data_IF_612432219511
#
_entry.id   IF_612432219511
#
_cell.length_a   1.000
_cell.length_b   1.000
_cell.length_c   1.000
_cell.angle_alpha   90.00
_cell.angle_beta   90.00
_cell.angle_gamma   90.00
#
_symmetry.space_group_name_H-M   'P 1'
#
loop_
_entity.id
_entity.type
_entity.pdbx_description
1 polymer ?
#
# COMPACT_ATOMS: atom_id res chain seq x y z
N UNK A 1 1.37 -14.94 12.74
CA UNK A 1 1.00 -13.50 12.11
C UNK A 1 -0.18 -15.36 11.68
N UNK A 2 -1.63 -15.04 11.03
CA UNK A 2 -2.23 -15.81 10.42
C UNK A 2 -2.10 -15.36 8.88
N UNK A 3 -1.92 -16.16 7.80
CA UNK A 3 -1.79 -15.93 6.89
C UNK A 3 -1.74 -14.56 6.19
N UNK A 4 -1.24 -13.81 5.73
CA UNK A 4 -1.24 -12.44 5.07
C UNK A 4 -1.82 -11.93 3.90
N UNK A 5 -2.29 -13.43 3.18
CA UNK A 5 -3.24 -13.27 2.17
C UNK A 5 -4.81 -13.38 2.86
N UNK A 6 -5.91 -12.87 2.15
CA UNK A 6 -6.81 -13.06 2.51
C UNK A 6 -6.91 -14.49 1.62
N UNK A 7 -8.40 -15.05 2.24
CA UNK A 7 -8.91 -16.04 1.44
C UNK A 7 -9.60 -15.98 0.27
N UNK A 8 -9.61 -14.98 0.27
CA UNK A 8 -10.53 -14.33 -1.10
C UNK A 8 -9.72 -13.22 -1.94
N UNK A 9 -9.48 -13.57 -3.19
CA UNK A 9 -8.33 -13.03 -4.10
C UNK A 9 -9.31 -11.67 -4.63
N UNK A 10 -10.52 -10.90 -4.02
CA UNK A 10 -11.17 -9.68 -4.48
C UNK A 10 -11.25 -9.08 -3.41
N UNK A 11 -10.20 -8.67 -2.64
CA UNK A 11 -10.76 -7.55 -1.56
C UNK A 11 -11.15 -6.07 -2.33
N UNK A 12 -11.02 -5.94 -3.35
CA UNK A 12 -11.41 -4.48 -3.71
C UNK A 12 -12.91 -4.67 -3.59
N UNK A 13 -13.57 -5.60 -4.00
CA UNK A 13 -15.21 -5.92 -3.86
C UNK A 13 -14.90 -5.37 -2.45
N UNK A 14 -14.86 -6.12 -1.64
CA UNK A 14 -15.14 -5.95 0.01
C UNK A 14 -14.98 -4.40 0.48
N UNK A 15 -14.21 -3.52 0.52
CA UNK A 15 -13.86 -2.40 0.32
C UNK A 15 -14.13 -1.72 -0.61
N UNK A 16 -15.37 -2.03 -1.38
CA UNK A 16 -15.92 -1.08 -2.33
C UNK A 16 -17.61 -1.73 -1.61
N UNK A 17 -17.45 -2.71 -1.13
CA UNK A 17 -19.44 -2.72 -0.60
C UNK A 17 -19.19 -2.04 0.73
N UNK A 18 -18.37 -1.78 1.84
CA UNK A 18 -18.07 -1.60 2.49
C UNK A 18 -18.31 -0.03 2.86
N UNK A 19 -17.65 0.51 1.94
CA UNK A 19 -17.70 2.05 1.53
C UNK A 19 -19.02 2.38 1.42
N UNK A 20 -19.83 1.30 0.36
CA UNK A 20 -21.13 1.48 -0.23
C UNK A 20 -21.83 1.58 1.08
N UNK A 21 -21.61 0.68 1.86
CA UNK A 21 -22.80 0.35 2.50
C UNK A 21 -22.64 1.75 3.72
N UNK A 22 -21.46 2.41 3.93
CA UNK A 22 -21.07 3.45 4.84
C UNK A 22 -21.57 4.95 4.17
N UNK A 23 -21.55 4.87 2.90
CA UNK A 23 -21.62 6.32 1.91
C UNK A 23 -23.23 6.37 1.40
N UNK A 24 -23.18 5.38 1.08
CA UNK A 24 -24.79 5.45 -0.21
C UNK A 24 -25.04 3.65 0.28
N UNK A 25 -26.21 3.58 1.30
CA UNK A 25 -27.02 2.56 1.30
C UNK A 25 -28.09 2.32 0.22
N UNK A 26 -28.21 3.15 0.27
CA UNK A 26 -29.81 3.25 -1.16
C UNK A 26 -28.75 2.45 -2.50
N UNK A 27 -28.01 2.52 -3.02
CA UNK A 27 -27.05 2.14 -4.45
C UNK A 27 -26.82 1.16 -3.90
N UNK A 28 -26.65 0.74 -2.86
CA UNK A 28 -25.86 -0.83 -2.64
C UNK A 28 -27.63 -1.96 -2.86
N UNK A 29 -28.41 -1.44 -2.56
CA UNK A 29 -29.94 -2.18 -2.65
C UNK A 29 -30.57 -2.27 -3.93
N UNK A 30 -30.66 -0.87 -4.46
CA UNK A 30 -31.35 -0.75 -5.46
C UNK A 30 -30.63 -0.81 -6.90
N UNK A 31 -29.54 -1.04 -6.98
CA UNK A 31 -28.45 -0.69 -8.34
C UNK A 31 -28.40 -2.37 -8.88
N UNK A 32 -29.18 -2.42 -10.52
CA UNK A 32 -29.16 -3.82 -10.00
C UNK A 32 -28.33 -4.76 -10.36
N UNK A 33 -26.43 -4.07 -10.93
CA UNK A 33 -25.61 -4.41 -11.70
C UNK A 33 -24.37 -4.70 -10.27
N UNK A 34 -24.84 -3.61 -8.88
CA UNK A 34 -24.36 -4.14 -7.65
C UNK A 34 -25.11 -5.76 -6.93
N UNK A 35 -26.01 -5.42 -6.81
CA UNK A 35 -27.06 -6.93 -6.40
C UNK A 35 -26.48 -8.13 -7.03
N UNK A 36 -26.53 -8.21 -8.47
CA UNK A 36 -25.86 -8.92 -9.14
C UNK A 36 -24.34 -9.40 -8.82
N UNK A 37 -23.49 -8.39 -8.91
CA UNK A 37 -22.41 -8.66 -8.46
C UNK A 37 -21.95 -9.02 -7.15
N UNK A 38 -22.59 -8.43 -5.94
CA UNK A 38 -23.00 -9.11 -4.90
C UNK A 38 -23.19 -10.59 -4.46
N UNK A 39 -24.13 -11.04 -5.05
CA UNK A 39 -24.57 -12.06 -5.12
C UNK A 39 -23.26 -13.70 -6.18
N UNK A 40 -23.06 -12.76 -7.03
CA UNK A 40 -21.52 -13.57 -7.42
C UNK A 40 -20.75 -13.45 -6.52
N UNK A 41 -20.35 -12.54 -5.74
CA UNK A 41 -19.54 -12.50 -4.69
C UNK A 41 -19.58 -13.63 -3.70
N UNK A 42 -20.89 -13.41 -2.68
CA UNK A 42 -21.37 -14.44 -2.42
C UNK A 42 -21.09 -15.82 -2.64
N UNK A 43 -21.65 -16.39 -3.91
CA UNK A 43 -21.10 -17.21 -4.40
C UNK A 43 -19.67 -17.75 -4.37
N UNK A 44 -18.62 -17.05 -4.83
CA UNK A 44 -17.55 -17.17 -4.77
C UNK A 44 -17.17 -17.37 -3.30
N UNK A 45 -17.04 -16.41 -2.61
CA UNK A 45 -16.97 -16.64 -0.69
C UNK A 45 -17.63 -17.85 -0.04
N UNK A 46 -18.53 -18.90 -0.63
CA UNK A 46 -18.88 -19.60 -0.19
C UNK A 46 -18.81 -21.39 -0.56
N UNK A 47 -17.82 -20.91 -1.82
CA UNK A 47 -16.94 -22.17 -2.47
C UNK A 47 -15.67 -22.58 -1.14
N UNK A 48 -15.83 -24.15 -0.93
CA UNK A 48 -15.56 -24.74 0.08
C UNK A 48 -15.44 -26.15 -0.41
N UNK A 49 -15.29 -26.94 -1.11
CA UNK A 49 -15.22 -28.27 -1.85
C UNK A 49 -15.16 -28.56 -2.77
N UNK A 50 -14.63 -29.41 -3.28
CA UNK A 50 -14.21 -29.87 -4.74
C UNK A 50 -15.18 -30.01 -5.57
N UNK A 51 -16.01 -30.77 -5.03
CA UNK A 51 -17.71 -30.96 -6.01
C UNK A 51 -18.45 -29.48 -6.02
N UNK A 52 -18.30 -28.35 -5.37
CA UNK A 52 -18.91 -27.39 -6.12
C UNK A 52 -18.11 -26.54 -7.06
N UNK A 53 -16.74 -26.53 -6.31
CA UNK A 53 -15.63 -25.96 -8.02
C UNK A 53 -15.97 -26.66 -9.38
N UNK A 54 -16.20 -28.28 -9.09
CA UNK A 54 -16.38 -28.53 -10.33
C UNK A 54 -17.47 -28.16 -11.11
N UNK A 55 -18.62 -28.22 -10.09
CA UNK A 55 -20.12 -27.47 -10.45
C UNK A 55 -19.93 -26.12 -11.39
N UNK A 56 -19.39 -25.23 -10.36
CA UNK A 56 -18.94 -24.16 -10.91
C UNK A 56 -18.31 -24.14 -12.19
N UNK A 57 -17.23 -24.48 -12.22
CA UNK A 57 -16.62 -24.60 -13.51
C UNK A 57 -16.89 -24.74 -14.56
N UNK A 58 -17.56 -26.15 -14.54
CA UNK A 58 -18.56 -26.46 -15.82
C UNK A 58 -19.88 -25.61 -16.50
N UNK A 59 -20.37 -24.88 -15.22
CA UNK A 59 -21.02 -24.16 -15.84
C UNK A 59 -20.58 -22.81 -16.07
N UNK A 60 -19.64 -22.09 -15.78
CA UNK A 60 -18.69 -21.00 -16.08
C UNK A 60 -17.97 -21.37 -17.61
N UNK A 61 -17.41 -23.02 -17.94
CA UNK A 61 -16.31 -22.62 -18.52
C UNK A 61 -15.36 -22.62 -18.42
N UNK A 62 -15.13 -23.01 -16.74
CA UNK A 62 -13.44 -22.25 -16.35
C UNK A 62 -12.53 -23.26 -16.59
N UNK A 63 -11.38 -23.64 -17.18
CA UNK A 63 -10.28 -24.85 -17.14
C UNK A 63 -9.45 -24.53 -15.83
N UNK A 64 -9.59 -25.28 -14.99
CA UNK A 64 -8.31 -25.26 -14.15
C UNK A 64 -7.13 -25.96 -14.65
N UNK A 65 -5.87 -25.29 -14.56
CA UNK A 65 -4.89 -26.37 -14.99
C UNK A 65 -4.57 -27.52 -14.22
N UNK A 66 -3.99 -28.81 -14.67
CA UNK A 66 -4.00 -29.92 -13.48
C UNK A 66 -2.41 -29.95 -12.71
N UNK A 67 -2.36 -28.60 -12.91
CA UNK A 67 -0.47 -28.22 -12.08
C UNK A 67 -1.31 -28.03 -10.79
N UNK A 68 -2.37 -28.44 -10.11
CA UNK A 68 -2.52 -28.14 -9.03
C UNK A 68 -2.49 -29.77 -7.93
N UNK A 69 -1.70 -29.62 -7.53
CA UNK A 69 -1.69 -30.71 -6.61
C UNK A 69 -2.99 -31.19 -5.32
N UNK A 70 -2.93 -29.91 -4.70
CA UNK A 70 -4.32 -29.89 -3.55
C UNK A 70 -5.31 -29.32 -3.70
N UNK A 71 -6.39 -30.07 -2.76
CA UNK A 71 -7.95 -29.76 -3.11
C UNK A 71 -7.78 -27.89 -2.89
N UNK A 72 -7.09 -27.22 -2.08
CA UNK A 72 -6.98 -26.01 -1.96
C UNK A 72 -6.73 -24.99 -2.97
N UNK A 73 -5.92 -25.52 -3.53
CA UNK A 73 -4.80 -25.24 -5.08
C UNK A 73 -5.89 -25.04 -5.98
N UNK A 74 -6.94 -26.16 -6.03
CA UNK A 74 -8.00 -25.96 -6.93
C UNK A 74 -9.21 -25.00 -6.89
N UNK A 75 -9.23 -25.10 -5.60
CA UNK A 75 -10.38 -24.17 -4.72
C UNK A 75 -9.99 -22.93 -5.36
N UNK A 76 -8.63 -23.23 -4.90
CA UNK A 76 -8.30 -20.99 -4.79
C UNK A 76 -8.19 -21.02 -6.18
N UNK A 77 -7.78 -21.58 -7.52
CA UNK A 77 -7.50 -21.32 -9.03
C UNK A 77 -9.20 -21.19 -9.14
N UNK A 78 -9.92 -22.02 -8.65
CA UNK A 78 -11.23 -21.61 -8.92
C UNK A 78 -12.01 -20.21 -9.03
N UNK A 79 -11.95 -19.78 -7.69
CA UNK A 79 -12.03 -18.78 -7.03
C UNK A 79 -11.01 -17.53 -7.58
N UNK A 80 -9.94 -17.77 -7.85
CA UNK A 80 -9.42 -16.26 -8.62
C UNK A 80 -9.97 -16.07 -10.05
N UNK A 81 -10.03 -17.41 -10.77
CA UNK A 81 -10.73 -17.05 -12.38
C UNK A 81 -11.76 -16.56 -12.18
N UNK A 82 -13.35 -16.76 -11.12
CA UNK A 82 -14.42 -15.86 -11.02
C UNK A 82 -14.11 -14.80 -10.38
N UNK A 83 -12.75 -14.91 -9.77
CA UNK A 83 -13.02 -13.48 -9.02
C UNK A 83 -12.89 -12.46 -10.63
N UNK A 84 -11.74 -12.85 -11.47
CA UNK A 84 -10.96 -12.11 -12.54
C UNK A 84 -12.20 -11.58 -13.34
N UNK A 85 -13.55 -12.52 -13.49
CA UNK A 85 -14.43 -12.39 -14.61
C UNK A 85 -15.10 -10.96 -13.80
N UNK A 86 -15.03 -11.18 -12.59
CA UNK A 86 -16.17 -10.20 -11.75
C UNK A 86 -15.39 -8.50 -11.89
N UNK A 87 -14.35 -8.29 -11.98
CA UNK A 87 -12.98 -7.00 -12.16
C UNK A 87 -13.73 -6.26 -13.12
N UNK A 88 -14.54 -6.70 -14.24
CA UNK A 88 -14.46 -5.29 -15.06
C UNK A 88 -16.47 -4.87 -14.44
N UNK A 89 -16.65 -5.17 -14.23
CA UNK A 89 -17.83 -5.42 -13.27
C UNK A 89 -18.08 -4.55 -12.38
N UNK A 90 -17.01 -4.83 -11.29
CA UNK A 90 -16.88 -3.73 -10.46
C UNK A 90 -16.01 -2.29 -10.70
N UNK A 91 -15.23 -2.58 -11.35
CA UNK A 91 -14.75 -1.29 -12.45
C UNK A 91 -15.93 -0.16 -13.08
N UNK A 92 -16.92 -1.23 -13.55
CA UNK A 92 -18.36 -0.18 -13.95
C UNK A 92 -19.01 0.28 -13.00
N UNK A 93 -19.20 -0.55 -12.17
CA UNK A 93 -19.98 -0.10 -11.10
C UNK A 93 -19.20 1.31 -9.92
N UNK A 94 -17.61 1.27 -9.93
CA UNK A 94 -17.22 2.37 -9.03
C UNK A 94 -16.91 3.40 -10.38
N UNK A 95 -17.45 3.37 -11.55
CA UNK A 95 -17.39 4.62 -12.55
C UNK A 95 -18.37 5.15 -12.90
N UNK A 96 -19.69 4.70 -12.13
CA UNK A 96 -21.13 5.05 -12.15
C UNK A 96 -21.13 5.72 -11.10
N UNK A 97 -20.06 5.46 -9.88
CA UNK A 97 -20.38 6.25 -8.37
C UNK A 97 -20.71 7.99 -8.24
N UNK A 98 -21.63 8.61 -7.86
CA UNK A 98 -21.38 10.10 -7.88
C UNK A 98 -20.41 10.75 -7.34
N UNK A 99 -19.09 10.11 -6.53
CA UNK A 99 -18.33 10.76 -5.87
C UNK A 99 -17.38 10.23 -6.33
N UNK A 100 -16.73 11.60 -7.20
CA UNK A 100 -15.18 11.12 -7.33
C UNK A 100 -14.07 10.90 -6.38
N UNK A 101 -13.63 10.13 -6.76
CA UNK A 101 -12.58 9.61 -5.59
C UNK A 101 -11.21 9.72 -6.07
N UNK A 102 -10.42 10.40 -5.35
CA UNK A 102 -8.56 10.91 -5.66
C UNK A 102 -7.72 10.15 -4.59
N UNK A 103 -6.66 9.29 -4.99
CA UNK A 103 -5.44 9.06 -4.60
C UNK A 103 -4.51 9.49 -4.47
N UNK A 104 -3.46 9.67 -2.81
CA UNK A 104 -2.44 9.95 -3.13
C UNK A 104 -1.28 8.70 -3.38
N UNK A 105 -0.67 8.68 -4.57
CA UNK A 105 0.55 7.60 -4.20
C UNK A 105 1.61 7.57 -4.18
N UNK A 106 2.09 7.49 -3.22
CA UNK A 106 3.44 7.41 -2.59
C UNK A 106 4.34 6.28 -3.13
N UNK A 107 5.62 6.00 -4.13
CA UNK A 107 6.23 5.52 -4.73
C UNK A 107 7.72 4.58 -3.57
N UNK A 108 7.81 3.42 -4.10
CA UNK A 108 8.99 3.41 -3.38
C UNK A 108 10.54 3.68 -3.56
N UNK A 109 11.79 2.98 -2.98
CA UNK A 109 12.90 3.27 -3.47
C UNK A 109 14.08 4.12 -1.85
N UNK A 110 13.03 3.46 -1.05
CA UNK A 110 14.15 3.40 0.15
C UNK A 110 14.07 4.64 0.68
N UNK A 111 14.84 5.47 1.48
CA UNK A 111 14.83 6.67 2.59
C UNK A 111 15.05 7.91 1.08
N UNK A 112 15.50 7.60 0.47
CA UNK A 112 15.70 9.03 -0.67
C UNK A 112 13.84 9.41 -1.98
N UNK A 113 13.46 8.11 -1.93
CA UNK A 113 12.14 8.53 -1.88
C UNK A 113 11.05 8.94 -0.92
N UNK A 114 11.81 8.79 0.24
CA UNK A 114 10.80 9.18 1.22
C UNK A 114 10.84 10.60 1.78
N UNK A 115 12.06 11.40 1.91
CA UNK A 115 12.52 12.83 1.40
C UNK A 115 11.81 13.39 -0.21
N UNK A 116 12.15 12.75 -0.75
CA UNK A 116 11.11 13.12 -2.05
C UNK A 116 9.72 13.33 -1.69
N UNK A 117 9.20 12.63 -1.66
CA UNK A 117 7.84 12.20 -0.97
C UNK A 117 6.93 13.20 -0.21
N UNK A 118 8.06 13.55 0.74
CA UNK A 118 8.05 15.10 1.82
C UNK A 118 8.47 16.19 1.33
N UNK A 119 8.85 16.22 0.49
CA UNK A 119 8.66 17.66 -0.42
C UNK A 119 7.37 17.78 -1.53
N UNK A 120 6.75 16.64 -1.75
CA UNK A 120 5.15 16.31 -2.72
C UNK A 120 4.18 17.15 -1.22
N UNK A 121 4.61 15.77 0.08
CA UNK A 121 3.42 16.30 0.37
C UNK A 121 3.58 17.93 1.66
N UNK A 122 4.80 18.56 1.22
CA UNK A 122 5.07 20.06 1.68
C UNK A 122 4.56 21.11 0.38
N UNK A 123 4.77 20.42 -0.50
CA UNK A 123 3.87 20.97 -1.86
C UNK A 123 2.07 20.96 -2.18
N UNK A 124 1.77 19.92 -1.62
CA UNK A 124 0.39 19.26 -1.39
C UNK A 124 -0.28 20.18 -0.09
N UNK A 125 0.84 20.24 0.16
CA UNK A 125 -0.36 21.01 1.83
C UNK A 125 -0.15 22.85 1.68
N UNK A 126 1.12 23.19 1.17
CA UNK A 126 1.23 24.46 0.35
C UNK A 126 -0.37 25.26 -0.32
N UNK A 127 -0.40 24.20 -1.29
CA UNK A 127 -1.60 24.62 -1.65
C UNK A 127 -2.71 24.20 -1.76
N UNK A 128 -2.64 23.62 -0.04
CA UNK A 128 -4.19 23.01 -0.02
C UNK A 128 -4.81 22.48 -0.29
N UNK A 129 -4.42 21.27 -1.29
CA UNK A 129 -4.44 20.13 -1.77
C UNK A 129 -4.63 18.83 -0.72
N UNK A 130 -3.41 19.01 0.07
CA UNK A 130 -3.11 17.82 1.21
C UNK A 130 -4.52 16.87 1.27
N UNK A 131 -5.31 17.88 2.10
CA UNK A 131 -6.73 17.34 2.87
C UNK A 131 -7.63 16.92 1.66
N UNK A 132 -7.57 16.73 0.83
CA UNK A 132 -8.52 16.60 -0.61
C UNK A 132 -8.13 15.13 -0.88
N UNK A 133 -7.36 14.19 -0.79
CA UNK A 133 -7.63 12.95 -1.04
C UNK A 133 -7.80 11.93 -0.25
N UNK A 134 -8.33 11.21 -0.69
CA UNK A 134 -9.38 10.01 -0.20
C UNK A 134 -8.76 9.03 0.14
N UNK A 135 -7.95 8.49 -0.58
CA UNK A 135 -7.07 7.74 -0.04
C UNK A 135 -5.52 7.59 -0.21
N UNK A 136 -4.69 7.13 0.50
CA UNK A 136 -3.06 6.88 0.45
C UNK A 136 -2.92 5.78 0.24
N UNK A 137 -2.25 5.45 -0.82
CA UNK A 137 -1.49 4.16 -1.51
C UNK A 137 0.04 4.50 -1.37
N UNK A 138 0.45 2.92 -0.84
CA UNK A 138 2.10 3.82 -0.13
C UNK A 138 3.01 2.15 -0.88
N UNK A 139 4.15 2.05 -1.06
CA UNK A 139 4.86 1.18 -0.98
C UNK A 139 6.02 1.24 -0.54
N UNK A 140 7.10 0.60 0.10
CA UNK A 140 8.97 0.86 0.66
C UNK A 140 8.59 2.36 1.27
N UNK A 141 9.61 3.53 0.83
CA UNK A 141 10.25 4.25 0.70
C UNK A 141 8.72 5.31 1.10
N UNK A 142 7.70 5.09 0.61
CA UNK A 142 6.44 5.34 0.42
C UNK A 142 5.90 5.32 1.73
N UNK A 143 5.81 4.33 2.53
CA UNK A 143 5.40 3.97 3.10
C UNK A 143 5.53 4.50 4.44
N UNK A 144 7.06 4.44 4.51
CA UNK A 144 7.60 5.13 5.84
C UNK A 144 6.97 6.59 5.82
N UNK A 145 7.29 7.46 4.94
CA UNK A 145 6.45 8.58 5.00
C UNK A 145 5.35 9.03 5.45
N UNK A 146 4.66 7.96 4.63
CA UNK A 146 2.80 8.09 4.69
C UNK A 146 3.01 7.29 6.56
N UNK A 147 3.43 6.18 7.09
CA UNK A 147 3.66 6.19 8.55
C UNK A 147 3.89 7.04 9.07
N UNK A 148 4.94 7.89 8.99
CA UNK A 148 5.03 8.86 10.15
C UNK A 148 4.08 9.97 9.69
N UNK A 149 3.34 10.44 8.22
CA UNK A 149 2.12 11.24 8.38
C UNK A 149 1.31 11.10 9.35
N UNK A 150 0.90 9.62 8.87
CA UNK A 150 -0.16 9.26 9.69
C UNK A 150 -0.08 8.95 11.18
N UNK A 151 1.02 9.15 12.02
CA UNK A 151 1.26 8.82 13.29
C UNK A 151 1.58 10.17 13.86
N UNK A 152 1.71 11.17 12.88
CA UNK A 152 1.56 12.76 12.98
C UNK A 152 0.10 13.01 13.67
N UNK A 153 -0.52 12.89 12.53
CA UNK A 153 -2.06 13.14 12.46
C UNK A 153 -2.39 12.44 13.52
N UNK A 154 -2.35 10.87 14.05
CA UNK A 154 -2.74 10.01 15.30
C UNK A 154 -2.34 11.36 16.70
N UNK A 155 -1.29 11.58 16.33
CA UNK A 155 -1.04 12.75 17.73
C UNK A 155 -1.23 14.20 17.79
N UNK A 156 -2.13 14.48 16.78
CA UNK A 156 -2.86 15.64 17.03
C UNK A 156 -3.85 15.24 16.73
N UNK A 157 -4.56 14.13 17.80
CA UNK A 157 -5.78 13.66 18.01
C UNK A 157 -6.68 13.46 16.55
N UNK A 158 -6.00 13.23 15.39
CA UNK A 158 -7.00 12.99 13.99
C UNK A 158 -6.95 14.86 13.32
N UNK A 159 -6.22 15.73 13.77
CA UNK A 159 -6.35 16.99 12.87
C UNK A 159 -5.29 17.33 12.21
N UNK A 160 -6.14 16.95 11.54
CA UNK A 160 -5.36 16.99 10.04
C UNK A 160 -5.28 18.10 9.31
N UNK A 161 -5.74 19.38 9.91
CA UNK A 161 -5.26 20.94 9.52
C UNK A 161 -4.39 21.08 10.05
N UNK A 162 -4.25 20.87 11.33
CA UNK A 162 -3.22 21.09 11.87
C UNK A 162 -1.56 20.85 11.58
N UNK A 163 -1.65 19.49 11.01
CA UNK A 163 -0.39 18.63 10.43
C UNK A 163 -0.67 19.53 8.70
N UNK A 164 -1.23 19.60 8.13
CA UNK A 164 -1.55 20.56 7.24
C UNK A 164 -0.74 22.09 6.88
N UNK A 165 -1.22 22.70 8.13
CA UNK A 165 -0.80 24.11 8.70
C UNK A 165 0.84 23.88 8.82
N UNK A 166 1.03 23.20 9.73
CA UNK A 166 2.48 23.00 10.28
C UNK A 166 3.33 22.66 9.18
N UNK A 167 2.89 21.36 8.46
CA UNK A 167 3.51 21.07 7.19
C UNK A 167 3.71 22.22 5.77
N UNK A 168 3.14 23.17 6.12
CA UNK A 168 3.01 23.80 4.76
C UNK A 168 3.96 24.84 5.19
N UNK A 169 4.61 25.37 6.56
CA UNK A 169 5.07 26.50 6.76
C UNK A 169 6.59 26.12 6.17
N UNK A 170 7.45 27.31 5.50
CA UNK A 170 8.66 27.35 5.33
C UNK A 170 9.59 28.19 6.71
N UNK A 171 10.42 27.72 7.01
CA UNK A 171 10.70 28.73 7.73
C UNK A 171 12.04 29.39 7.08
N UNK A 172 11.17 30.65 6.44
CA UNK A 172 11.95 31.62 6.09
C UNK A 172 12.54 32.39 7.23
N UNK A 173 12.65 32.27 8.81
CA UNK A 173 13.61 32.76 9.55
C UNK A 173 14.18 31.86 10.27
N UNK A 174 15.68 31.89 9.84
CA UNK A 174 16.70 30.85 10.25
C UNK A 174 16.25 30.78 11.97
N UNK A 175 15.54 31.66 12.84
CA UNK A 175 15.56 31.25 14.00
C UNK A 175 14.45 30.77 14.51
N UNK A 176 13.55 30.47 13.64
CA UNK A 176 12.31 29.79 13.63
C UNK A 176 12.39 28.42 13.46
N UNK A 177 12.31 27.58 14.36
CA UNK A 177 12.30 25.81 14.63
C UNK A 177 11.62 25.64 13.50
N UNK A 178 12.13 24.62 12.97
CA UNK A 178 11.01 24.02 12.42
C UNK A 178 9.82 23.25 13.12
N UNK A 179 9.07 22.17 12.81
CA UNK A 179 7.99 21.08 13.44
C UNK A 179 8.85 20.13 14.13
N UNK A 180 8.69 19.51 14.97
CA UNK A 180 9.62 18.50 15.62
C UNK A 180 9.48 17.84 14.83
N UNK A 181 8.16 17.30 14.28
CA UNK A 181 8.13 15.49 13.50
C UNK A 181 9.18 15.90 11.89
N UNK A 182 9.07 17.12 12.03
CA UNK A 182 10.08 17.40 10.16
C UNK A 182 11.34 17.07 10.92
N UNK A 183 11.72 17.79 12.02
CA UNK A 183 13.07 17.85 12.65
C UNK A 183 13.81 16.43 12.78
N UNK A 184 12.87 15.73 13.06
CA UNK A 184 12.87 14.40 13.73
C UNK A 184 13.53 13.06 12.06
N UNK A 185 11.73 13.35 11.28
CA UNK A 185 12.35 12.65 9.70
C UNK A 185 14.08 13.21 9.37
N UNK A 186 14.22 14.72 9.37
CA UNK A 186 15.31 15.07 8.61
C UNK A 186 16.63 14.69 9.25
N UNK A 187 16.43 14.21 10.79
CA UNK A 187 17.71 13.95 11.52
C UNK A 187 17.67 12.38 10.94
N UNK A 188 17.21 11.95 10.84
CA UNK A 188 16.67 10.03 11.03
C UNK A 188 16.44 9.63 9.44
N UNK A 189 16.76 11.05 8.51
CA UNK A 189 16.59 10.10 7.39
C UNK A 189 18.04 9.87 6.46
N UNK A 190 19.46 10.41 7.40
CA UNK A 190 20.80 10.73 6.89
C UNK A 190 21.18 8.85 6.80
N UNK A 191 21.06 8.11 5.52
CA UNK A 191 21.01 7.02 5.88
C UNK A 191 22.34 6.58 5.70
N UNK A 192 23.07 7.43 5.52
CA UNK A 192 24.38 7.01 5.18
C UNK A 192 25.68 7.31 6.01
N UNK A 193 25.41 8.13 6.97
CA UNK A 193 25.79 8.43 8.01
C UNK A 193 25.19 9.66 8.97
N UNK A 194 24.56 9.04 10.34
CA UNK A 194 23.74 10.12 11.16
C UNK A 194 24.24 10.75 11.48
N UNK A 195 25.87 10.76 12.19
CA UNK A 195 26.67 11.57 12.53
C UNK A 195 27.56 11.83 11.68
N UNK A 196 28.43 12.78 11.14
CA UNK A 196 29.33 13.02 10.54
C UNK A 196 30.29 14.04 11.32
N UNK A 197 31.52 12.53 11.42
CA UNK A 197 31.99 12.81 12.36
C UNK A 197 33.35 11.46 11.90
N UNK A 198 34.86 11.58 11.65
CA UNK A 198 35.84 10.65 11.27
C UNK A 198 35.95 9.76 12.42
N UNK A 199 35.37 10.15 13.87
CA UNK A 199 35.30 9.31 14.82
C UNK A 199 33.96 8.15 15.10
N UNK A 200 33.21 8.36 14.23
CA UNK A 200 31.57 7.74 14.28
C UNK A 200 31.49 6.31 14.50
N UNK A 201 31.31 5.30 15.46
CA UNK A 201 30.87 4.30 14.95
C UNK A 201 30.22 3.58 13.72
N UNK A 202 29.17 4.46 13.68
CA UNK A 202 28.58 4.15 12.46
C UNK A 202 29.27 4.12 10.91
N UNK A 203 30.31 4.97 10.76
CA UNK A 203 31.12 5.29 10.04
C UNK A 203 32.67 3.96 9.64
N UNK A 204 32.81 3.33 10.53
CA UNK A 204 34.20 2.46 11.29
C UNK A 204 32.77 1.20 10.79
N UNK A 205 31.65 0.54 11.40
CA UNK A 205 31.06 -0.36 10.59
C UNK A 205 30.67 -0.63 8.87
N UNK A 206 30.20 0.52 8.58
CA UNK A 206 30.11 0.65 7.39
C UNK A 206 31.44 0.16 6.21
N UNK A 207 32.56 0.65 6.52
CA UNK A 207 34.26 0.49 6.05
C UNK A 207 34.19 -1.23 6.21
N UNK A 208 33.97 -1.74 8.09
CA UNK A 208 34.11 -2.76 7.77
C UNK A 208 33.63 -4.02 7.02
N UNK A 209 31.99 -3.57 6.85
CA UNK A 209 30.94 -4.29 6.19
C UNK A 209 31.49 -4.46 4.77
N UNK A 210 31.62 -3.36 4.14
CA UNK A 210 32.73 -2.54 2.67
C UNK A 210 34.08 -3.81 2.61
N UNK A 211 34.28 -3.69 3.73
CA UNK A 211 36.18 -4.36 3.63
C UNK A 211 35.88 -5.90 3.57
N UNK A 212 34.64 -6.27 4.45
CA UNK A 212 34.14 -7.65 4.16
C UNK A 212 33.89 -8.14 2.99
N UNK A 213 33.10 -7.46 2.64
CA UNK A 213 32.59 -7.74 1.12
C UNK A 213 33.56 -8.02 0.03
N UNK A 214 34.62 -7.10 0.17
CA UNK A 214 35.46 -6.85 -0.77
C UNK A 214 36.23 -8.10 -0.77
N UNK A 215 36.83 -8.28 0.12
CA UNK A 215 37.50 -9.80 0.62
C UNK A 215 37.09 -10.97 0.28
N UNK A 216 35.79 -11.35 0.30
CA UNK A 216 34.64 -11.97 0.13
C UNK A 216 34.77 -12.69 -1.19
N UNK A 217 34.68 -11.25 -1.97
CA UNK A 217 34.26 -11.36 -3.27
C UNK A 217 35.52 -11.39 -4.09
N UNK A 218 36.66 -11.12 -3.82
CA UNK A 218 37.80 -10.92 -3.94
C UNK A 218 38.35 -12.54 -3.93
N UNK A 219 38.01 -13.27 -3.00
CA UNK A 219 38.48 -14.90 -2.59
C UNK A 219 37.83 -15.61 -3.77
N UNK A 220 36.52 -15.50 -4.31
CA UNK A 220 36.31 -16.05 -5.69
C UNK A 220 37.09 -15.80 -6.57
N UNK A 221 38.11 -15.30 -6.57
CA UNK A 221 39.26 -15.06 -8.27
C UNK A 221 40.39 -15.98 -7.92
N UNK A 222 40.20 -16.42 -6.41
CA UNK A 222 41.66 -17.19 -5.44
C UNK A 222 41.49 -18.37 -6.79
N UNK A 223 40.46 -19.07 -7.29
CA UNK A 223 40.58 -20.41 -7.87
C UNK A 223 41.43 -20.42 -9.21
N UNK A 224 41.21 -19.11 -9.82
CA UNK A 224 41.39 -18.62 -11.19
C UNK A 224 42.62 -18.58 -11.44
N UNK A 225 43.70 -18.32 -10.48
CA UNK A 225 45.07 -18.23 -10.11
C UNK A 225 45.72 -19.63 -9.78
#
# INVERSE_FOLDING_TARGET
MPSSQSEFPLTLAEVLFDELKSTRPDLAETQPNIVTVKAKLAEIQDLRTEEQVAQICQREGIEIEPTAETASERIWDCKYELSKRLVPDLYTIIRELPQMRSALCLSGGGVRSAIFNLGILQGLARCGLLDKFDYLSTVSGGGFIASWLSAWIHRENGNVNTVVTQLAKTPDNPLETEPTPLYNLRVYANYLTPRKGLLSVDTWTLIAIYLRNLVLNWMVFVPVI
#
